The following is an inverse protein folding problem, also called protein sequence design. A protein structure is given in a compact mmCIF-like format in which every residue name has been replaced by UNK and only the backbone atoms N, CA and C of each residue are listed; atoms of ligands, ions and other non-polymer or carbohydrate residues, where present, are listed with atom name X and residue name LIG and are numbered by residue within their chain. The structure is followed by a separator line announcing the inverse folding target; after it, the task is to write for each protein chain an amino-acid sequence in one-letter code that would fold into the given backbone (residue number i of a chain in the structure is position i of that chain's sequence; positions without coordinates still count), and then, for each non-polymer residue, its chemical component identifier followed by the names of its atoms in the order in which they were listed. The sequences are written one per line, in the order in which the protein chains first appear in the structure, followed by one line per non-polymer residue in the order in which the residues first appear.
data_IF_265547282665
#
_entry.id   IF_265547282665
#
_cell.length_a   1.000
_cell.length_b   1.000
_cell.length_c   1.000
_cell.angle_alpha   90.00
_cell.angle_beta   90.00
_cell.angle_gamma   90.00
#
_symmetry.space_group_name_H-M   'P 1'
#
loop_
_entity.id
_entity.type
_entity.pdbx_description
1 polymer ?
#
# COMPACT_ATOMS: atom_id res chain seq x y z
N UNK A 1 -10.84 -3.14 6.84
CA UNK A 1 -10.73 -2.75 5.46
C UNK A 1 -11.72 -4.17 5.13
N UNK A 2 -11.70 -3.97 3.26
CA UNK A 2 -12.52 -5.47 3.20
C UNK A 2 -11.96 -6.80 2.65
N UNK A 3 -10.54 -6.51 3.08
CA UNK A 3 -9.43 -7.29 2.99
C UNK A 3 -8.87 -8.08 4.36
N UNK A 4 -9.35 -7.90 5.42
CA UNK A 4 -8.97 -8.46 6.70
C UNK A 4 -10.03 -9.70 7.28
N UNK A 5 -9.02 -10.60 6.63
CA UNK A 5 -9.88 -11.96 7.13
C UNK A 5 -9.34 -12.74 8.10
N UNK A 6 -10.22 -13.18 8.54
CA UNK A 6 -9.37 -14.25 9.96
C UNK A 6 -8.81 -15.44 8.94
N UNK A 7 -9.39 -16.49 8.15
CA UNK A 7 -8.52 -16.75 7.23
C UNK A 7 -7.57 -16.34 6.04
N UNK A 8 -6.45 -17.17 6.45
CA UNK A 8 -5.52 -16.12 5.29
C UNK A 8 -5.79 -16.78 3.90
N UNK A 9 -6.76 -18.01 3.26
CA UNK A 9 -6.87 -18.26 2.12
C UNK A 9 -7.57 -17.46 1.44
N UNK A 10 -8.64 -16.28 2.30
CA UNK A 10 -9.23 -15.01 1.89
C UNK A 10 -8.42 -14.15 1.82
N UNK A 11 -7.62 -13.71 2.06
CA UNK A 11 -7.00 -12.42 1.92
C UNK A 11 -6.09 -12.18 0.22
N UNK A 12 -6.67 -11.33 -0.37
CA UNK A 12 -5.74 -10.79 -1.51
C UNK A 12 -4.48 -10.47 -0.82
N UNK A 13 -3.52 -11.02 -2.00
CA UNK A 13 -2.09 -10.82 -1.74
C UNK A 13 -2.16 -9.21 -2.15
N UNK A 14 -2.59 -8.73 -3.00
CA UNK A 14 -2.60 -7.25 -3.82
C UNK A 14 -3.54 -6.17 -2.65
N UNK A 15 -3.25 -5.44 -2.45
CA UNK A 15 -3.70 -4.64 -1.42
C UNK A 15 -5.15 -4.11 -2.23
N UNK A 16 -5.98 -4.41 -1.48
CA UNK A 16 -7.40 -3.10 -2.10
C UNK A 16 -7.67 -2.07 -1.48
N UNK A 17 -8.26 -1.16 -2.33
CA UNK A 17 -8.56 0.22 -2.81
C UNK A 17 -9.43 0.47 -1.14
N UNK A 18 -9.39 -0.33 -0.80
CA UNK A 18 -10.21 0.13 1.04
C UNK A 18 -8.99 0.09 1.97
N UNK A 19 -8.20 -1.11 1.41
CA UNK A 19 -7.14 -1.52 2.15
C UNK A 19 -6.15 -0.35 2.29
N UNK A 20 -5.50 -0.30 1.40
CA UNK A 20 -4.62 1.65 0.83
C UNK A 20 -5.34 2.64 1.74
N UNK A 21 -6.84 2.91 1.23
CA UNK A 21 -7.29 3.90 2.30
C UNK A 21 -7.42 3.93 3.85
N UNK A 22 -7.03 2.61 4.26
CA UNK A 22 -7.71 2.57 5.74
C UNK A 22 -6.50 3.42 6.60
N UNK A 23 -7.02 3.98 7.74
CA UNK A 23 -5.79 4.40 8.52
C UNK A 23 -6.04 3.50 9.69
N UNK A 24 -6.29 2.48 9.82
CA UNK A 24 -5.94 1.58 11.20
C UNK A 24 -4.72 0.48 10.10
N UNK A 25 -3.95 0.17 11.72
CA UNK A 25 -3.20 -0.26 11.17
C UNK A 25 -3.22 -2.08 11.09
N UNK A 26 -2.83 -2.78 10.26
CA UNK A 26 -3.04 -4.45 10.00
C UNK A 26 -2.90 -5.18 11.05
N UNK A 27 -3.41 -6.21 11.39
CA UNK A 27 -3.33 -6.95 12.41
C UNK A 27 -1.79 -8.14 11.80
N UNK A 28 -0.78 -7.98 12.89
CA UNK A 28 0.56 -7.83 12.43
C UNK A 28 0.52 -9.22 13.90
N UNK A 29 0.81 -10.54 13.56
CA UNK A 29 1.04 -11.39 14.64
C UNK A 29 2.48 -11.59 14.97
N UNK A 30 2.55 -11.52 16.14
CA UNK A 30 4.26 -11.77 16.96
C UNK A 30 4.61 -13.66 16.58
N UNK A 31 5.99 -13.46 16.13
CA UNK A 31 6.56 -14.16 16.05
C UNK A 31 7.13 -15.48 17.35
N UNK A 32 6.78 -14.85 18.44
CA UNK A 32 6.87 -15.44 19.54
C UNK A 32 6.20 -16.11 19.95
N UNK A 33 6.39 -17.46 20.83
CA UNK A 33 5.41 -18.69 20.68
C UNK A 33 4.37 -18.49 21.70
N UNK A 34 4.77 -17.34 22.52
CA UNK A 34 3.41 -17.23 23.34
C UNK A 34 2.96 -15.69 23.62
N UNK A 35 2.99 -15.65 22.56
CA UNK A 35 2.45 -14.50 21.93
C UNK A 35 0.55 -13.90 21.62
N UNK A 36 -0.20 -13.38 22.08
CA UNK A 36 -1.63 -13.71 21.83
C UNK A 36 -1.90 -13.85 20.46
N UNK A 37 -2.69 -14.97 19.71
CA UNK A 37 -2.83 -15.34 18.54
C UNK A 37 -4.02 -15.65 18.79
N UNK A 38 -4.92 -15.62 17.67
CA UNK A 38 -6.44 -16.54 17.91
C UNK A 38 -6.59 -18.38 17.20
N UNK A 39 -5.26 -18.30 16.69
CA UNK A 39 -5.14 -19.70 16.42
C UNK A 39 -4.85 -20.62 17.76
N UNK A 40 -4.54 -21.65 17.92
CA UNK A 40 -3.70 -22.87 18.40
C UNK A 40 -2.57 -22.92 18.22
N UNK A 41 -1.23 -23.36 19.01
CA UNK A 41 -0.31 -23.48 18.55
C UNK A 41 -0.45 -24.80 17.87
N UNK A 42 0.36 -24.89 16.50
CA UNK A 42 0.46 -25.83 15.54
C UNK A 42 0.72 -25.05 14.18
N UNK A 43 1.25 -25.71 13.12
CA UNK A 43 1.59 -25.54 11.67
C UNK A 43 0.49 -24.54 11.12
N UNK A 44 -0.58 -24.35 11.52
CA UNK A 44 -1.72 -23.42 11.04
C UNK A 44 -1.16 -21.88 11.30
N UNK A 45 -0.97 -22.02 13.05
CA UNK A 45 -0.64 -20.70 13.51
C UNK A 45 0.78 -20.16 13.21
N UNK A 46 2.26 -21.18 12.78
CA UNK A 46 2.83 -20.92 11.93
C UNK A 46 2.88 -20.69 10.92
N UNK A 47 1.94 -20.73 9.74
CA UNK A 47 1.60 -20.21 8.38
C UNK A 47 0.56 -19.01 8.30
N UNK A 48 -0.16 -18.77 9.47
CA UNK A 48 -0.83 -17.65 9.82
C UNK A 48 -0.08 -16.27 9.67
N UNK A 49 0.98 -16.63 11.00
CA UNK A 49 1.96 -15.61 11.41
C UNK A 49 2.95 -15.20 10.32
N UNK A 50 3.40 -15.94 9.23
CA UNK A 50 4.13 -15.97 8.18
C UNK A 50 3.54 -15.20 6.79
N UNK A 51 2.46 -15.68 6.32
CA UNK A 51 2.20 -15.16 5.70
C UNK A 51 1.60 -13.66 5.85
N UNK A 52 0.76 -13.26 7.08
CA UNK A 52 0.65 -11.64 7.17
C UNK A 52 1.98 -10.82 7.37
N UNK A 53 2.91 -11.69 8.16
CA UNK A 53 4.36 -11.09 8.19
C UNK A 53 4.91 -10.90 6.69
N UNK A 54 4.90 -11.68 6.10
CA UNK A 54 5.58 -11.26 4.62
C UNK A 54 4.68 -10.28 3.62
N UNK A 55 3.28 -10.62 3.59
CA UNK A 55 2.79 -9.76 3.12
C UNK A 55 2.91 -8.49 3.43
N UNK A 56 2.74 -8.26 4.85
CA UNK A 56 3.19 -6.87 5.07
C UNK A 56 4.80 -5.94 4.71
N UNK A 57 5.67 -6.65 4.93
CA UNK A 57 6.82 -6.73 4.76
C UNK A 57 7.34 -6.48 3.31
N UNK A 58 6.16 -6.68 2.22
CA UNK A 58 5.89 -6.72 0.88
C UNK A 58 5.54 -5.51 0.30
N UNK A 59 4.22 -5.73 1.07
CA UNK A 59 2.61 -4.45 0.98
C UNK A 59 3.12 -3.22 1.76
N UNK A 60 3.61 -3.14 2.91
CA UNK A 60 3.58 -1.98 3.49
C UNK A 60 4.44 -0.43 2.57
N UNK A 61 5.28 -0.98 2.09
CA UNK A 61 5.69 0.42 1.02
C UNK A 61 4.99 0.57 -0.47
N UNK A 62 4.27 -0.29 -0.36
CA UNK A 62 3.18 -0.08 -1.96
C UNK A 62 2.50 0.40 -1.47
N UNK A 63 1.32 0.18 0.23
CA UNK A 63 0.51 0.65 0.29
C UNK A 63 0.83 1.94 0.46
N UNK A 64 1.87 2.39 1.31
CA UNK A 64 2.50 3.59 1.74
C UNK A 64 2.15 4.90 0.49
N UNK A 65 2.87 4.01 -0.78
CA UNK A 65 3.33 5.23 -1.52
C UNK A 65 2.06 5.08 -2.61
N UNK A 66 0.96 4.22 -2.35
CA UNK A 66 -0.45 4.69 -3.34
C UNK A 66 -0.85 5.59 -2.71
N UNK A 67 -1.41 5.29 -1.14
CA UNK A 67 -1.83 6.49 -0.45
C UNK A 67 -1.33 7.73 -0.23
N UNK A 68 0.25 7.85 -0.58
CA UNK A 68 0.72 9.35 -0.59
C UNK A 68 0.12 10.06 -2.00
N UNK A 69 0.12 9.01 -3.10
CA UNK A 69 0.48 9.74 -4.22
C UNK A 69 -1.07 9.68 -4.61
N UNK A 70 -2.33 9.23 -3.92
CA UNK A 70 -3.83 9.85 -4.17
C UNK A 70 -4.14 11.05 -3.44
N UNK A 71 -3.15 11.15 -2.34
CA UNK A 71 -3.48 12.25 -0.86
C UNK A 71 -2.45 13.81 -2.06
N UNK A 72 -1.63 13.29 -2.79
CA UNK A 72 -1.37 14.28 -3.33
C UNK A 72 -1.86 14.93 -4.50
N UNK A 73 -2.83 13.76 -5.40
CA UNK A 73 -3.02 13.77 -6.24
C UNK A 73 -4.70 15.11 -6.06
N UNK A 74 -5.06 14.74 -4.62
CA UNK A 74 -6.17 14.90 -4.39
C UNK A 74 -6.38 16.75 -3.43
N UNK A 75 -4.84 16.40 -3.48
CA UNK A 75 -4.50 18.32 -3.02
C UNK A 75 -4.10 18.99 -4.24
N UNK A 76 -3.60 18.65 -5.00
CA UNK A 76 -3.54 19.12 -6.14
C UNK A 76 -4.77 19.41 -6.80
N UNK A 77 -6.38 19.06 -6.74
CA UNK A 77 -7.61 18.81 -7.11
C UNK A 77 -8.04 20.34 -6.16
N UNK A 78 -8.19 20.14 -5.33
CA UNK A 78 -8.72 21.44 -3.94
C UNK A 78 -8.11 22.49 -3.50
N UNK A 79 -6.58 22.78 -4.51
CA UNK A 79 -5.78 23.91 -3.90
C UNK A 79 -5.52 24.28 -5.13
N UNK A 80 -5.84 25.79 -5.43
CA UNK A 80 -5.14 26.40 -6.57
C UNK A 80 -3.42 27.20 -6.09
N UNK A 81 -3.29 26.98 -4.66
CA UNK A 81 -2.19 27.22 -4.66
C UNK A 81 -1.11 26.73 -2.83
N UNK A 82 0.21 26.00 -2.85
CA UNK A 82 1.42 26.93 -2.51
C UNK A 82 2.84 26.07 -2.82
N UNK A 83 2.53 25.02 -3.04
CA UNK A 83 3.83 24.13 -3.44
C UNK A 83 3.97 23.79 -4.91
N UNK A 84 4.86 24.93 -4.86
CA UNK A 84 4.96 24.92 -7.00
C UNK A 84 5.87 23.78 -6.65
N UNK A 85 6.52 22.77 -6.36
CA UNK A 85 7.54 21.87 -6.47
C UNK A 85 7.02 20.62 -6.49
N UNK A 86 5.76 20.32 -5.69
CA UNK A 86 4.78 19.26 -5.87
C UNK A 86 3.96 19.34 -7.10
N UNK A 87 3.35 20.31 -7.16
CA UNK A 87 2.27 20.29 -8.17
C UNK A 87 2.95 20.24 -9.37
N UNK A 88 4.83 20.86 -10.09
CA UNK A 88 5.10 20.51 -11.21
C UNK A 88 5.58 19.32 -11.18
N UNK A 89 6.09 18.52 -10.31
CA UNK A 89 6.25 16.81 -10.56
C UNK A 89 5.01 15.83 -10.54
N UNK A 90 4.17 16.66 -9.58
CA UNK A 90 3.03 16.04 -9.94
C UNK A 90 2.42 15.88 -11.74
N UNK A 91 2.00 17.17 -11.99
CA UNK A 91 1.96 17.44 -13.35
C UNK A 91 2.69 17.21 -14.85
N UNK A 92 4.01 16.94 -14.59
CA UNK A 92 5.13 16.09 -15.07
C UNK A 92 4.45 14.55 -15.36
N UNK A 93 4.20 14.12 -13.77
CA UNK A 93 3.66 12.44 -13.86
C UNK A 93 2.67 12.10 -14.41
N UNK A 94 1.75 13.17 -14.44
CA UNK A 94 0.37 12.96 -15.08
C UNK A 94 0.27 13.26 -16.59
N UNK A 95 1.04 13.93 -17.24
CA UNK A 95 1.62 14.04 -18.48
C UNK A 95 2.51 12.91 -19.19
N UNK A 96 3.46 12.58 -18.44
CA UNK A 96 4.37 11.43 -18.88
C UNK A 96 4.61 10.42 -18.22
N UNK A 97 3.89 10.11 -17.04
CA UNK A 97 5.03 9.45 -16.07
C UNK A 97 5.85 8.80 -15.53
N UNK A 98 6.13 8.74 -15.04
CA UNK A 98 8.00 8.72 -14.19
C UNK A 98 8.05 8.11 -12.62
N UNK A 99 8.92 8.43 -11.81
CA UNK A 99 9.39 7.89 -10.61
C UNK A 99 8.07 9.05 -9.63
N UNK A 100 7.46 8.93 -9.14
CA UNK A 100 7.08 9.11 -8.05
C UNK A 100 7.56 9.00 -6.92
N UNK A 101 8.43 10.09 -5.99
CA UNK A 101 8.91 10.03 -4.88
C UNK A 101 8.28 11.07 -3.64
N UNK A 102 7.26 10.16 -2.63
CA UNK A 102 7.19 10.91 -1.37
C UNK A 102 8.37 10.85 -0.54
N UNK A 103 8.51 11.82 0.09
CA UNK A 103 9.37 11.70 1.31
C UNK A 103 8.62 12.51 2.46
N UNK A 104 8.29 12.09 2.63
CA UNK A 104 7.57 12.71 4.57
C UNK A 104 9.00 12.65 5.64
N UNK A 105 9.71 12.52 5.36
CA UNK A 105 11.09 12.24 6.45
C UNK A 105 10.94 11.02 7.48
N UNK A 106 9.59 10.38 6.88
CA UNK A 106 9.77 8.83 7.62
C UNK A 106 10.40 7.99 6.80
N UNK A 107 11.36 7.53 6.99
CA UNK A 107 12.23 6.42 5.94
C UNK A 107 11.37 5.41 5.48
N UNK A 108 9.97 5.64 5.00
CA UNK A 108 8.92 4.91 4.16
C UNK A 108 9.75 4.76 2.70
N UNK A 109 10.41 3.91 2.16
CA UNK A 109 10.59 4.02 0.66
C UNK A 109 9.59 3.56 0.21
N UNK A 110 8.27 4.23 -0.11
CA UNK A 110 7.13 3.67 -0.63
C UNK A 110 7.24 4.81 -2.21
N UNK A 111 8.18 5.00 -2.77
CA UNK A 111 8.82 5.45 -4.00
C UNK A 111 8.06 4.32 -5.54
N UNK A 112 6.89 5.14 -6.05
CA UNK A 112 6.13 4.15 -7.27
C UNK A 112 6.83 4.36 -9.02
N UNK A 113 6.77 4.05 -9.43
CA UNK A 113 7.02 4.18 -11.01
C UNK A 113 5.43 4.29 -11.78
N UNK A 114 4.88 5.53 -12.29
CA UNK A 114 4.02 5.84 -12.45
C UNK A 114 3.86 5.81 -13.83
N UNK A 115 3.15 4.98 -14.87
CA UNK A 115 2.57 5.06 -16.40
C UNK A 115 1.32 5.59 -16.74
N UNK A 116 2.15 6.59 -17.67
CA UNK A 116 0.79 7.14 -18.61
C UNK A 116 0.16 6.88 -19.36
N UNK A 117 -1.09 7.00 -19.97
CA UNK A 117 -1.02 6.48 -21.29
C UNK A 117 -1.43 4.74 -21.54
N UNK A 118 -1.34 4.32 -20.46
CA UNK A 118 -1.42 2.72 -21.05
C UNK A 118 -3.05 2.43 -21.42
N UNK A 119 -2.58 1.64 -22.41
CA UNK A 119 -4.60 0.89 -23.24
C UNK A 119 -3.93 -0.38 -22.90
N UNK A 120 -5.19 -1.10 -22.09
CA UNK A 120 -5.39 -2.66 -22.40
C UNK A 120 -5.86 -2.94 -23.40
N UNK A 121 -5.12 -3.93 -24.00
CA UNK A 121 -5.38 -4.89 -24.84
C UNK A 121 -5.74 -6.34 -24.44
N UNK A 122 -6.82 -6.61 -25.10
CA UNK A 122 -7.02 -7.80 -25.08
C UNK A 122 -6.21 -8.94 -25.87
N UNK A 123 -5.78 -9.98 -25.47
CA UNK A 123 -4.67 -10.70 -26.06
C UNK A 123 -5.37 -11.91 -26.21
N UNK A 124 -6.12 -12.32 -27.66
CA UNK A 124 -6.93 -12.86 -28.49
C UNK A 124 -6.22 -14.57 -28.66
#
# INVERSE_FOLDING_TARGET
HDNDFEEVSNILIIPTNKEILCDRSPFLPSTLHNSLHFLPDGPARLLDTQFRLLREDLLNPIRGGLSNLLTALLQEYHSSTNDIKLSKELKKIQDGGGRFSYNNGVNENGDLQVYTNIRFANII
#
